data_IF_298063897552
#
_entry.id   IF_298063897552
#
_cell.length_a   1.000
_cell.length_b   1.000
_cell.length_c   1.000
_cell.angle_alpha   90.00
_cell.angle_beta   90.00
_cell.angle_gamma   90.00
#
_symmetry.space_group_name_H-M   'P 1'
#
loop_
_entity.id
_entity.type
_entity.pdbx_description
1 polymer ?
#
# COMPACT_ATOMS: atom_id res chain seq x y z
N UNK A 1 -1.71 31.12 -17.90
CA UNK A 1 -1.55 29.29 -16.93
C UNK A 1 -1.77 28.64 -18.26
N UNK A 2 -0.58 28.01 -18.44
CA UNK A 2 -0.42 27.04 -19.46
C UNK A 2 -1.11 25.88 -18.70
N UNK A 3 -2.13 25.48 -19.89
CA UNK A 3 -3.11 24.44 -19.18
C UNK A 3 -1.87 23.04 -19.70
N UNK A 4 -0.57 23.19 -18.50
CA UNK A 4 -0.41 21.39 -18.73
C UNK A 4 -0.91 20.73 -18.38
N UNK A 5 -1.20 19.42 -19.12
CA UNK A 5 -1.60 17.89 -19.05
C UNK A 5 -1.02 17.74 -17.71
N UNK A 6 -1.66 16.70 -17.12
CA UNK A 6 -1.23 16.82 -15.73
C UNK A 6 -0.43 14.71 -16.50
N UNK A 7 1.19 14.45 -16.24
CA UNK A 7 1.28 13.24 -16.55
C UNK A 7 -0.08 12.13 -16.40
N UNK A 8 -0.27 12.53 -15.28
CA UNK A 8 -1.25 11.37 -14.85
C UNK A 8 -2.67 11.37 -15.71
N UNK A 9 -2.38 12.12 -17.02
CA UNK A 9 -4.07 12.31 -17.80
C UNK A 9 -3.42 11.32 -18.81
N UNK A 10 -2.10 11.12 -19.22
CA UNK A 10 -1.78 10.55 -20.31
C UNK A 10 -1.55 9.08 -19.87
N UNK A 11 -2.03 8.52 -21.14
CA UNK A 11 -2.35 6.90 -21.50
C UNK A 11 -1.04 6.44 -21.11
N UNK A 12 -1.09 4.82 -20.51
CA UNK A 12 -0.06 4.34 -20.28
C UNK A 12 0.89 4.33 -21.18
N UNK A 13 0.53 3.70 -22.64
CA UNK A 13 1.03 3.24 -23.92
C UNK A 13 1.41 4.78 -24.47
N UNK A 14 1.09 5.58 -24.14
CA UNK A 14 1.72 7.03 -24.88
C UNK A 14 2.60 7.72 -23.90
N UNK A 15 3.17 6.88 -22.67
CA UNK A 15 4.00 7.35 -21.91
C UNK A 15 5.59 7.66 -22.66
N UNK A 16 6.46 8.58 -22.55
CA UNK A 16 7.64 8.39 -23.50
C UNK A 16 8.43 7.41 -22.43
N UNK A 17 8.27 7.25 -21.54
CA UNK A 17 8.81 5.57 -20.64
C UNK A 17 7.98 5.57 -19.20
N UNK A 18 7.38 4.71 -19.67
CA UNK A 18 6.46 4.17 -19.06
C UNK A 18 6.40 3.63 -17.48
N UNK A 19 8.11 3.42 -17.69
CA UNK A 19 8.97 2.96 -16.10
C UNK A 19 9.17 3.97 -15.03
N UNK A 20 9.03 5.07 -15.24
CA UNK A 20 9.75 6.86 -15.06
C UNK A 20 9.05 8.04 -15.44
N UNK A 21 7.74 8.21 -14.55
CA UNK A 21 7.32 8.92 -14.64
C UNK A 21 7.36 10.05 -13.06
N UNK A 22 8.27 10.77 -13.00
CA UNK A 22 8.34 11.85 -11.89
C UNK A 22 7.78 13.05 -11.76
N UNK A 23 6.98 13.33 -10.79
CA UNK A 23 6.21 14.46 -11.18
C UNK A 23 7.05 15.50 -9.80
N UNK A 24 7.01 16.88 -10.31
CA UNK A 24 7.48 17.45 -9.39
C UNK A 24 9.37 18.08 -10.14
N UNK A 25 9.91 18.89 -9.47
CA UNK A 25 10.87 19.25 -9.28
C UNK A 25 11.85 18.86 -8.17
N UNK A 26 13.36 18.55 -8.01
CA UNK A 26 14.00 17.77 -6.63
C UNK A 26 13.45 18.88 -5.36
N UNK A 27 13.22 18.29 -4.80
CA UNK A 27 12.47 19.32 -3.35
C UNK A 27 11.35 19.72 -3.10
N UNK A 28 10.46 19.28 -4.53
CA UNK A 28 9.35 20.09 -4.58
C UNK A 28 8.04 19.40 -3.81
N UNK A 29 7.05 20.42 -3.19
CA UNK A 29 6.21 20.10 -2.65
C UNK A 29 5.15 18.80 -3.73
N UNK A 30 5.31 18.80 -5.15
CA UNK A 30 4.55 17.89 -5.58
C UNK A 30 5.43 16.55 -6.15
N UNK A 31 6.76 16.63 -5.99
CA UNK A 31 7.75 15.58 -6.07
C UNK A 31 7.32 14.78 -4.82
N UNK A 32 7.36 15.37 -2.96
CA UNK A 32 7.24 15.18 -1.90
C UNK A 32 5.80 13.99 -1.79
N UNK A 33 4.37 14.27 -2.66
CA UNK A 33 3.52 13.86 -2.88
C UNK A 33 3.68 12.57 -3.51
N UNK A 34 4.24 12.36 -4.89
CA UNK A 34 4.14 11.76 -6.00
C UNK A 34 2.67 11.37 -6.25
N UNK A 35 2.34 10.57 -6.49
CA UNK A 35 0.76 10.19 -7.26
C UNK A 35 -0.05 10.80 -6.58
N UNK A 36 0.26 11.18 -5.09
CA UNK A 36 -0.74 11.48 -3.71
C UNK A 36 -1.21 12.43 -4.72
N UNK A 37 -0.60 13.66 -5.21
CA UNK A 37 -0.85 15.03 -6.12
C UNK A 37 -2.34 14.83 -6.73
N UNK A 38 -2.95 13.23 -6.74
CA UNK A 38 -4.31 13.38 -7.54
C UNK A 38 -5.49 13.59 -6.64
N UNK A 39 -5.22 13.45 -5.52
CA UNK A 39 -5.95 14.03 -4.23
C UNK A 39 -6.24 15.28 -4.25
N UNK A 40 -6.61 16.11 -5.14
CA UNK A 40 -6.44 17.50 -4.92
C UNK A 40 -7.75 18.09 -3.59
N UNK A 41 -8.23 19.18 -3.67
CA UNK A 41 -9.13 19.45 -2.40
C UNK A 41 -10.58 19.05 -2.81
N UNK A 42 -10.95 18.99 -4.26
CA UNK A 42 -12.16 18.94 -5.03
C UNK A 42 -12.54 16.83 -4.78
N UNK A 43 -11.27 16.78 -5.30
CA UNK A 43 -11.47 15.36 -5.25
C UNK A 43 -11.72 14.13 -3.86
N UNK A 44 -10.91 14.74 -2.66
CA UNK A 44 -11.10 14.45 -1.15
C UNK A 44 -12.46 15.23 -0.82
N UNK A 45 -13.04 16.39 -1.10
CA UNK A 45 -14.06 16.46 -0.77
C UNK A 45 -15.56 15.54 -2.08
N UNK A 46 -15.19 15.65 -2.86
CA UNK A 46 -16.41 14.23 -3.59
C UNK A 46 -15.98 12.96 -3.65
N UNK A 47 -14.86 12.66 -2.73
CA UNK A 47 -15.19 11.40 -1.90
C UNK A 47 -15.90 11.27 -0.45
N UNK A 48 -15.64 12.44 0.16
CA UNK A 48 -16.34 12.83 1.44
C UNK A 48 -17.62 12.70 1.07
N UNK A 49 -18.06 13.53 0.65
CA UNK A 49 -19.70 13.57 0.04
C UNK A 49 -20.49 12.27 -0.55
N UNK A 50 -19.89 11.96 -1.25
CA UNK A 50 -20.25 10.71 -2.20
C UNK A 50 -20.19 9.53 -1.09
N UNK A 51 -19.36 9.31 -0.13
CA UNK A 51 -19.09 8.05 -0.12
C UNK A 51 -19.62 7.89 1.78
N UNK A 52 -19.50 8.97 2.47
CA UNK A 52 -19.93 8.94 3.99
C UNK A 52 -21.76 9.18 3.89
N UNK A 53 -22.49 8.20 4.63
CA UNK A 53 -23.78 8.25 4.29
C UNK A 53 -24.00 7.25 5.53
N UNK A 54 -23.35 6.18 5.71
CA UNK A 54 -24.00 5.78 7.43
C UNK A 54 -23.12 6.24 8.29
N UNK A 55 -22.25 6.51 8.41
CA UNK A 55 -21.47 7.17 9.77
C UNK A 55 -20.76 5.45 10.16
N UNK A 56 -20.91 4.25 9.50
CA UNK A 56 -20.14 2.86 9.90
C UNK A 56 -18.70 3.18 9.32
N UNK A 57 -17.80 2.94 10.14
CA UNK A 57 -16.63 3.01 10.43
C UNK A 57 -15.74 1.71 10.70
N UNK A 58 -14.34 1.42 10.11
CA UNK A 58 -13.51 0.62 10.73
C UNK A 58 -12.21 0.73 10.20
N UNK A 59 -11.30 0.19 11.33
CA UNK A 59 -9.46 0.95 11.24
C UNK A 59 -8.96 -0.50 10.58
N UNK A 60 -8.33 -0.21 9.80
CA UNK A 60 -7.36 -1.34 8.56
C UNK A 60 -6.13 -1.84 8.91
N UNK A 61 -5.86 -1.19 10.46
CA UNK A 61 -4.39 -1.15 10.95
C UNK A 61 -4.53 -2.76 11.35
N UNK A 62 -3.97 -3.86 11.43
CA UNK A 62 -3.59 -4.83 11.78
C UNK A 62 -2.78 -5.06 13.33
N UNK A 63 -3.22 -5.72 14.24
CA UNK A 63 -2.43 -5.51 15.59
C UNK A 63 -0.87 -5.67 15.34
N UNK A 64 -0.30 -4.48 15.93
CA UNK A 64 1.44 -4.63 15.79
C UNK A 64 2.33 -5.53 16.06
N UNK A 65 1.82 -6.54 17.06
CA UNK A 65 2.34 -7.68 17.86
C UNK A 65 2.09 -8.93 17.14
N UNK A 66 1.09 -8.75 15.98
CA UNK A 66 0.36 -10.14 15.13
C UNK A 66 1.53 -11.09 14.40
N UNK A 67 2.38 -9.97 13.50
CA UNK A 67 2.98 -10.88 12.66
C UNK A 67 4.39 -10.81 13.16
N UNK A 68 4.57 -11.86 14.54
CA UNK A 68 4.68 -12.40 16.07
C UNK A 68 6.55 -13.16 15.20
N UNK A 69 6.43 -13.85 13.91
CA UNK A 69 7.10 -14.35 13.33
C UNK A 69 7.55 -13.71 11.97
N UNK A 70 8.31 -12.21 11.80
CA UNK A 70 8.64 -11.83 10.51
C UNK A 70 9.61 -12.50 9.76
N UNK A 71 9.18 -12.37 8.36
CA UNK A 71 10.69 -12.99 7.75
C UNK A 71 11.47 -11.84 7.19
N UNK A 72 12.46 -11.70 6.17
CA UNK A 72 12.94 -10.76 5.91
C UNK A 72 14.47 -10.22 6.77
N UNK A 73 14.64 -10.89 8.23
CA UNK A 73 15.23 -10.42 9.56
C UNK A 73 14.91 -8.61 9.87
N UNK A 74 13.15 -8.73 9.63
CA UNK A 74 12.59 -7.70 10.15
C UNK A 74 12.48 -7.63 11.58
N UNK A 75 12.77 -6.56 12.33
CA UNK A 75 12.92 -6.33 13.70
C UNK A 75 11.00 -6.84 14.33
N UNK A 76 10.87 -7.47 15.13
CA UNK A 76 9.43 -7.33 16.05
C UNK A 76 9.26 -6.20 16.73
N UNK A 77 8.01 -5.75 16.94
CA UNK A 77 7.40 -4.58 17.56
C UNK A 77 7.41 -4.99 19.04
N UNK A 78 8.34 -4.09 19.90
CA UNK A 78 8.30 -4.48 21.69
C UNK A 78 7.70 -2.91 21.86
N UNK A 79 7.26 -3.21 22.49
CA UNK A 79 6.18 -2.46 23.83
C UNK A 79 6.73 -2.56 25.05
N UNK A 80 7.29 -1.26 25.55
CA UNK A 80 7.48 -1.11 27.10
C UNK A 80 6.61 0.05 28.11
N UNK A 81 6.22 -0.21 28.73
CA UNK A 81 5.00 0.66 30.13
C UNK A 81 6.20 1.13 30.89
N UNK A 82 6.51 2.20 31.05
CA UNK A 82 7.49 2.88 32.34
C UNK A 82 6.74 3.30 33.10
N UNK A 83 6.80 3.03 34.15
CA UNK A 83 6.04 3.91 35.29
C UNK A 83 6.94 4.87 35.91
N UNK A 84 5.82 6.04 36.01
CA UNK A 84 6.42 7.12 36.28
C UNK A 84 5.60 7.66 38.10
N UNK A 85 6.64 8.85 38.57
CA UNK A 85 5.74 9.24 39.65
C UNK A 85 5.64 8.09 40.52
N UNK A 86 6.07 6.98 40.75
CA UNK A 86 5.89 5.95 41.80
C UNK A 86 4.25 5.25 41.77
N UNK A 87 3.93 5.11 40.04
CA UNK A 87 2.97 4.51 39.62
C UNK A 87 1.70 5.28 39.22
N UNK A 88 1.65 6.66 40.01
CA UNK A 88 0.41 7.29 39.42
C UNK A 88 0.54 7.76 38.45
N UNK A 89 1.49 7.75 37.38
CA UNK A 89 1.58 8.02 35.93
C UNK A 89 2.14 6.46 35.07
N UNK A 90 1.84 6.37 33.67
CA UNK A 90 2.57 5.33 32.57
C UNK A 90 2.60 6.13 31.31
N UNK A 91 4.48 5.90 31.23
CA UNK A 91 4.52 6.39 29.58
C UNK A 91 4.80 5.42 28.81
N UNK A 92 4.80 5.06 27.52
CA UNK A 92 4.92 4.21 26.51
C UNK A 92 6.28 4.02 25.61
N UNK A 93 7.10 3.08 25.46
CA UNK A 93 8.35 3.21 24.70
C UNK A 93 7.99 2.08 23.39
N UNK A 94 8.16 2.46 22.14
CA UNK A 94 7.26 1.63 21.22
C UNK A 94 9.18 1.79 20.30
N UNK A 95 9.72 0.32 20.04
CA UNK A 95 10.76 0.22 19.21
C UNK A 95 10.12 -0.86 18.16
N UNK A 96 9.77 -0.38 17.09
CA UNK A 96 9.57 -0.95 16.05
C UNK A 96 10.11 -0.74 14.12
N UNK A 97 9.97 -1.60 13.49
CA UNK A 97 10.34 -1.22 12.22
C UNK A 97 8.81 -1.19 11.66
N UNK A 98 8.39 -0.27 10.51
CA UNK A 98 7.04 -0.02 10.54
C UNK A 98 6.81 -0.88 9.40
N UNK A 99 7.66 -1.39 8.84
CA UNK A 99 7.44 -2.59 7.74
C UNK A 99 7.22 -4.27 7.78
N UNK A 100 6.87 -4.48 9.50
CA UNK A 100 6.44 -5.31 10.00
C UNK A 100 5.12 -5.71 10.01
N UNK A 101 4.14 -4.81 10.05
CA UNK A 101 2.97 -5.15 10.30
C UNK A 101 2.59 -3.78 9.47
N UNK A 102 0.84 -3.49 9.31
CA UNK A 102 0.14 -2.77 8.55
C UNK A 102 1.10 -1.51 7.88
N UNK A 103 1.60 -1.28 6.89
CA UNK A 103 2.30 -0.27 6.83
C UNK A 103 2.10 0.94 5.42
N UNK A 104 2.51 1.60 5.01
CA UNK A 104 2.68 2.08 3.66
C UNK A 104 4.15 2.61 3.62
N UNK A 105 4.66 2.17 2.36
CA UNK A 105 5.65 2.16 1.80
C UNK A 105 5.96 3.26 1.20
N UNK A 106 6.97 4.60 1.79
CA UNK A 106 7.21 5.78 1.37
C UNK A 106 8.23 5.80 -0.02
N UNK A 107 8.00 6.48 -0.65
CA UNK A 107 9.32 7.34 -1.72
C UNK A 107 10.53 6.75 -1.69
N UNK A 108 11.48 6.44 -0.69
CA UNK A 108 12.53 5.62 -0.29
C UNK A 108 12.96 4.33 0.03
N UNK A 109 11.85 3.65 0.25
CA UNK A 109 11.28 2.48 0.78
C UNK A 109 12.51 1.28 -0.81
N UNK A 110 11.56 1.43 -2.08
CA UNK A 110 12.36 0.52 -3.46
C UNK A 110 12.52 1.55 -4.12
N UNK A 111 13.64 0.91 -4.87
CA UNK A 111 14.14 2.23 -5.85
C UNK A 111 14.21 1.28 -7.31
N UNK A 112 14.60 1.17 -8.52
CA UNK A 112 14.41 0.61 -9.74
C UNK A 112 15.49 1.05 -10.50
N UNK A 113 15.78 0.22 -11.49
CA UNK A 113 16.77 0.15 -12.41
C UNK A 113 16.57 0.98 -13.45
N UNK A 114 17.80 1.58 -14.14
CA UNK A 114 17.22 2.74 -15.52
C UNK A 114 18.24 2.33 -16.16
N UNK A 115 17.82 1.53 -17.59
CA UNK A 115 18.35 1.28 -18.41
C UNK A 115 19.99 2.30 -19.53
N UNK A 116 21.28 2.03 -19.24
CA UNK A 116 22.50 2.36 -19.43
C UNK A 116 22.96 3.36 -18.26
N UNK A 117 22.08 2.73 -16.71
CA UNK A 117 23.05 3.03 -15.18
C UNK A 117 23.22 1.50 -14.33
N UNK A 118 24.51 1.54 -14.32
CA UNK A 118 25.07 0.40 -13.46
C UNK A 118 24.31 0.82 -11.64
N UNK A 119 23.77 2.33 -11.11
CA UNK A 119 22.79 2.11 -9.90
C UNK A 119 21.57 2.40 -10.51
N UNK A 120 21.04 2.01 -9.17
CA UNK A 120 19.66 1.99 -8.99
C UNK A 120 19.02 3.44 -8.63
N UNK A 121 18.07 3.86 -8.99
CA UNK A 121 17.58 5.08 -8.29
C UNK A 121 16.09 4.88 -7.59
N UNK A 122 16.06 5.37 -7.32
CA UNK A 122 14.21 5.84 -6.50
C UNK A 122 13.54 6.80 -6.79
N UNK A 123 12.15 6.74 -6.58
CA UNK A 123 11.49 8.32 -7.37
C UNK A 123 12.41 9.42 -7.32
N UNK A 124 11.88 10.25 -8.72
CA UNK A 124 12.44 12.00 -8.69
C UNK A 124 14.01 11.41 -8.88
N UNK A 125 14.57 10.46 -8.71
CA UNK A 125 16.06 10.15 -9.25
C UNK A 125 16.74 10.08 -7.65
N UNK A 126 16.02 10.27 -6.56
CA UNK A 126 16.82 10.45 -5.68
C UNK A 126 18.09 8.66 -5.35
N UNK A 127 19.06 9.37 -4.77
CA UNK A 127 19.96 7.97 -4.82
C UNK A 127 19.96 7.36 -3.51
N UNK A 128 20.73 5.91 -3.36
CA UNK A 128 21.01 5.92 -1.98
C UNK A 128 21.73 6.66 -0.37
N UNK A 129 22.86 7.14 -1.87
CA UNK A 129 23.63 8.26 -0.76
C UNK A 129 23.13 9.64 -0.27
N UNK A 130 22.18 9.49 -1.18
CA UNK A 130 21.22 11.10 -0.48
C UNK A 130 20.12 10.50 0.67
N UNK A 131 20.09 9.45 0.56
CA UNK A 131 19.00 8.80 1.39
C UNK A 131 19.45 8.59 2.88
N UNK A 132 20.51 8.31 2.44
CA UNK A 132 21.77 7.94 3.81
C UNK A 132 22.30 9.02 4.46
N UNK A 133 22.52 10.42 3.86
CA UNK A 133 22.09 11.44 4.57
C UNK A 133 21.12 12.14 5.32
N UNK A 134 21.43 11.70 7.04
CA UNK A 134 20.68 12.04 7.47
C UNK A 134 19.83 13.55 7.90
N UNK A 135 20.57 14.58 7.29
CA UNK A 135 20.47 16.25 6.89
C UNK A 135 19.46 16.64 5.89
N UNK A 136 19.12 14.97 4.53
CA UNK A 136 18.13 15.26 3.61
C UNK A 136 16.66 14.43 4.25
N UNK A 137 15.56 15.55 4.32
CA UNK A 137 14.59 14.66 3.98
C UNK A 137 13.82 14.54 3.11
N UNK A 138 14.47 14.88 1.99
CA UNK A 138 13.34 15.09 0.54
C UNK A 138 12.83 13.67 0.44
N UNK A 139 11.20 13.62 0.45
CA UNK A 139 10.39 12.32 -0.42
C UNK A 139 10.34 11.76 1.07
N UNK A 140 11.03 12.06 2.11
CA UNK A 140 10.15 11.21 3.26
C UNK A 140 8.55 11.52 3.77
N UNK A 141 8.49 10.53 4.44
CA UNK A 141 7.09 10.67 4.99
C UNK A 141 6.58 11.87 5.53
N UNK A 142 6.94 12.59 6.24
CA UNK A 142 6.80 14.06 6.37
C UNK A 142 5.93 14.70 5.30
N UNK A 143 6.13 14.75 3.98
CA UNK A 143 5.58 15.16 3.25
C UNK A 143 3.94 14.82 3.33
N UNK A 144 3.85 13.49 3.15
CA UNK A 144 2.20 12.73 3.67
C UNK A 144 1.44 13.08 4.41
N UNK A 145 2.48 13.21 5.56
CA UNK A 145 1.97 13.06 6.98
C UNK A 145 1.08 14.98 7.20
N UNK A 146 1.26 15.76 6.33
CA UNK A 146 0.98 17.04 6.22
C UNK A 146 -0.87 17.14 6.36
N UNK A 147 -0.96 16.27 4.73
CA UNK A 147 -2.24 16.30 4.33
C UNK A 147 -2.81 15.31 4.59
N UNK A 148 -2.57 13.80 5.03
CA UNK A 148 -2.55 12.42 4.98
C UNK A 148 -3.16 11.95 3.74
N UNK A 149 -3.68 10.41 3.49
CA UNK A 149 -4.18 10.41 2.52
C UNK A 149 -5.41 10.06 2.73
N UNK A 150 -6.21 11.06 2.24
CA UNK A 150 -7.61 10.80 2.03
C UNK A 150 -8.41 11.03 1.01
N UNK A 151 -9.31 10.14 0.39
CA UNK A 151 -10.24 10.19 -1.05
C UNK A 151 -11.06 8.80 -0.86
N UNK A 152 -11.74 8.32 -1.98
CA UNK A 152 -12.74 7.23 -2.11
C UNK A 152 -11.30 5.66 -2.17
N UNK A 153 -11.77 5.18 -1.21
CA UNK A 153 -11.25 3.67 -1.13
C UNK A 153 -12.19 2.65 -1.77
N UNK A 154 -11.85 2.10 -2.62
CA UNK A 154 -12.45 0.57 -3.34
C UNK A 154 -11.86 -0.47 -2.54
N UNK A 155 -12.70 -2.01 -2.48
CA UNK A 155 -12.22 -2.95 -2.45
C UNK A 155 -12.57 -3.83 -3.31
N UNK A 156 -11.75 -4.73 -3.63
CA UNK A 156 -11.88 -6.01 -4.39
C UNK A 156 -11.75 -7.16 -3.36
N UNK A 157 -12.75 -7.70 -3.36
CA UNK A 157 -12.76 -9.33 -1.94
C UNK A 157 -12.00 -10.23 -2.57
N UNK A 158 -10.97 -10.66 -3.52
CA UNK A 158 -10.63 -11.55 -3.56
C UNK A 158 -10.61 -13.43 -3.12
N UNK A 159 -10.41 -12.69 -1.46
CA UNK A 159 -10.33 -14.28 -1.41
C UNK A 159 -11.66 -14.98 -0.66
N UNK A 160 -13.02 -13.99 -0.85
CA UNK A 160 -13.90 -14.22 -0.71
C UNK A 160 -14.58 -14.74 -1.93
N UNK A 161 -14.65 -13.80 -3.00
CA UNK A 161 -15.04 -14.58 -4.47
C UNK A 161 -13.31 -15.84 -5.00
N UNK A 162 -12.98 -16.05 -4.62
CA UNK A 162 -12.06 -17.08 -5.09
C UNK A 162 -12.24 -18.46 -3.90
N UNK A 163 -12.91 -18.42 -3.08
CA UNK A 163 -13.66 -19.08 -2.15
C UNK A 163 -15.32 -19.66 -2.47
N UNK A 164 -15.60 -18.97 -3.34
CA UNK A 164 -17.17 -18.87 -3.61
C UNK A 164 -16.97 -19.38 -5.52
N UNK A 165 -15.60 -19.42 -5.78
CA UNK A 165 -15.34 -20.26 -7.29
C UNK A 165 -14.72 -21.61 -7.08
N UNK A 166 -14.27 -21.67 -5.61
CA UNK A 166 -13.99 -23.01 -5.11
C UNK A 166 -12.02 -23.55 -5.58
N UNK A 167 -11.39 -21.92 -5.66
CA UNK A 167 -10.38 -21.62 -6.23
C UNK A 167 -9.11 -21.95 -4.44
N UNK A 168 -8.85 -23.36 -4.83
CA UNK A 168 -7.64 -23.31 -3.22
C UNK A 168 -6.38 -22.57 -3.40
N UNK A 169 -6.41 -21.89 -2.73
CA UNK A 169 -4.27 -21.66 -2.43
C UNK A 169 -4.19 -21.17 -0.88
N UNK A 170 -3.15 -21.04 -0.37
CA UNK A 170 -2.28 -20.51 0.54
C UNK A 170 -1.75 -18.95 0.33
N UNK A 171 -2.05 -18.16 0.82
CA UNK A 171 -1.26 -16.68 1.06
C UNK A 171 0.10 -16.82 1.21
N UNK A 172 0.50 -18.00 1.84
CA UNK A 172 2.13 -18.50 2.11
C UNK A 172 2.46 -19.23 0.62
N UNK A 173 2.29 -19.15 -0.40
CA UNK A 173 2.54 -19.43 -2.09
C UNK A 173 2.95 -18.70 -3.42
N UNK A 174 3.22 -18.88 -4.51
CA UNK A 174 2.86 -18.07 -5.48
C UNK A 174 2.11 -17.58 -6.30
N UNK A 175 0.63 -18.16 -5.49
CA UNK A 175 -0.39 -17.91 -6.01
C UNK A 175 -0.86 -16.23 -6.24
N UNK A 176 -1.14 -15.89 -7.62
CA UNK A 176 -1.79 -14.77 -8.43
C UNK A 176 -2.40 -14.59 -8.31
N UNK A 177 -2.89 -13.05 -7.98
CA UNK A 177 -4.22 -12.22 -7.90
C UNK A 177 -4.74 -12.20 -9.49
N UNK A 178 -5.03 -12.55 -10.74
CA UNK A 178 -4.58 -12.16 -11.62
C UNK A 178 -5.79 -10.81 -12.15
N UNK A 179 -5.36 -9.63 -12.89
CA UNK A 179 -6.02 -8.92 -13.47
C UNK A 179 -7.74 -9.30 -14.22
N UNK A 180 -7.52 -10.46 -14.80
CA UNK A 180 -9.18 -10.96 -14.79
C UNK A 180 -10.04 -10.99 -14.34
N UNK A 181 -9.36 -11.73 -13.07
CA UNK A 181 -9.95 -12.09 -11.72
C UNK A 181 -10.43 -10.37 -10.98
N UNK A 182 -9.80 -9.28 -10.94
CA UNK A 182 -10.22 -8.58 -10.34
C UNK A 182 -10.98 -7.74 -11.24
N UNK A 183 -11.15 -7.70 -12.64
CA UNK A 183 -12.05 -7.14 -13.37
C UNK A 183 -13.45 -8.28 -13.76
N UNK A 184 -13.44 -9.40 -13.45
CA UNK A 184 -14.43 -10.22 -12.92
C UNK A 184 -15.44 -9.73 -11.88
N UNK A 185 -14.28 -9.91 -10.55
CA UNK A 185 -15.02 -9.13 -9.00
C UNK A 185 -15.60 -8.12 -9.10
N UNK A 186 -14.97 -7.08 -10.00
CA UNK A 186 -15.29 -5.41 -10.20
C UNK A 186 -16.80 -5.49 -11.33
N UNK A 187 -16.78 -6.07 -12.09
CA UNK A 187 -18.17 -6.33 -12.79
C UNK A 187 -19.24 -7.17 -12.13
N UNK A 188 -18.67 -8.34 -11.02
CA UNK A 188 -20.18 -8.82 -10.27
C UNK A 188 -20.39 -8.08 -8.90
N UNK A 189 -19.54 -7.33 -8.93
CA UNK A 189 -19.75 -6.15 -7.62
C UNK A 189 -20.28 -5.01 -7.86
N UNK A 190 -20.24 -4.57 -9.37
CA UNK A 190 -20.72 -3.43 -9.76
C UNK A 190 -19.58 -2.14 -9.28
N UNK A 191 -18.55 -2.45 -9.33
CA UNK A 191 -17.37 -1.17 -8.87
C UNK A 191 -16.98 -0.20 -10.24
N UNK A 192 -16.96 0.69 -10.36
CA UNK A 192 -16.53 1.49 -10.91
C UNK A 192 -15.18 2.24 -10.23
N UNK A 193 -14.47 1.81 -11.39
CA UNK A 193 -13.22 2.99 -10.49
C UNK A 193 -13.37 4.23 -11.01
N UNK A 194 -12.54 4.87 -10.07
CA UNK A 194 -12.74 6.29 -10.61
C UNK A 194 -10.96 7.29 -10.44
N UNK A 195 -10.88 7.95 -11.12
CA UNK A 195 -9.24 9.12 -10.99
C UNK A 195 -8.99 9.53 -9.37
N UNK A 196 -7.84 8.92 -8.94
CA UNK A 196 -7.71 9.57 -7.61
C UNK A 196 -8.55 8.38 -6.49
N UNK A 197 -9.05 6.75 -6.92
CA UNK A 197 -9.13 5.82 -6.30
C UNK A 197 -7.64 5.52 -5.56
N UNK A 198 -8.35 4.88 -4.46
CA UNK A 198 -7.05 4.05 -3.47
C UNK A 198 -7.91 2.40 -3.91
N UNK A 199 -6.91 1.62 -3.86
CA UNK A 199 -7.17 0.21 -4.52
C UNK A 199 -6.95 -0.77 -3.36
N UNK A 200 -7.89 -1.12 -2.64
CA UNK A 200 -7.70 -2.38 -1.67
C UNK A 200 -7.98 -3.89 -2.36
N UNK A 201 -6.60 -4.72 -2.34
CA UNK A 201 -7.10 -6.00 -3.00
C UNK A 201 -6.92 -6.49 -1.43
N UNK A 202 -7.90 -7.72 -1.08
CA UNK A 202 -8.38 -8.45 0.11
C UNK A 202 -7.73 -9.84 -0.43
N UNK A 203 -6.59 -10.51 -0.19
CA UNK A 203 -5.78 -11.55 -0.63
C UNK A 203 -5.79 -12.75 0.29
N UNK A 204 -6.30 -12.05 1.90
CA UNK A 204 -6.53 -13.24 3.49
C UNK A 204 -5.20 -13.77 3.89
N UNK A 205 -4.10 -12.86 3.41
CA UNK A 205 -3.26 -13.10 4.65
C UNK A 205 -3.48 -13.28 6.32
N UNK A 206 -3.72 -12.18 6.80
CA UNK A 206 -4.14 -11.47 8.29
C UNK A 206 -5.78 -13.11 8.72
N UNK A 207 -6.44 -13.09 7.70
CA UNK A 207 -6.91 -14.35 8.13
C UNK A 207 -6.42 -15.91 8.28
N UNK A 208 -5.70 -16.28 7.24
CA UNK A 208 -4.92 -17.29 7.30
C UNK A 208 -3.44 -17.35 8.11
N UNK A 209 -3.51 -16.10 8.19
CA UNK A 209 -1.93 -16.12 9.75
C UNK A 209 -2.64 -15.94 11.01
N UNK A 210 -3.97 -15.06 11.34
CA UNK A 210 -4.40 -15.34 12.47
C UNK A 210 -5.68 -16.96 12.76
N UNK A 211 -6.35 -17.35 12.07
CA UNK A 211 -7.14 -18.63 12.04
C UNK A 211 -7.10 -19.65 11.96
N UNK A 212 -5.72 -20.28 10.62
CA UNK A 212 -5.05 -21.33 10.44
C UNK A 212 -4.20 -21.74 10.54
N UNK A 213 -2.98 -20.54 10.63
CA UNK A 213 -1.60 -21.10 10.44
C UNK A 213 -1.30 -21.61 12.12
N UNK A 214 -0.66 -22.26 12.23
CA UNK A 214 0.00 -23.04 13.63
C UNK A 214 1.40 -21.97 13.94
N UNK A 215 1.72 -22.37 15.27
CA UNK A 215 2.78 -21.22 15.47
C UNK A 215 3.85 -22.07 14.96
N UNK A 216 4.02 -23.33 14.49
CA UNK A 216 5.26 -23.86 14.06
C UNK A 216 5.28 -23.75 12.55
N UNK A 217 4.13 -23.53 11.79
CA UNK A 217 3.93 -22.98 10.50
C UNK A 217 4.83 -21.59 10.63
N UNK A 218 3.52 -20.80 11.26
CA UNK A 218 4.88 -19.10 11.40
C UNK A 218 5.95 -19.20 11.69
N UNK A 219 6.57 -19.75 12.85
CA UNK A 219 7.78 -19.99 12.75
C UNK A 219 8.81 -20.29 11.60
N UNK A 220 8.15 -21.55 10.92
CA UNK A 220 8.88 -22.46 9.41
C UNK A 220 8.99 -21.24 8.30
N UNK A 221 7.87 -20.81 8.37
CA UNK A 221 7.85 -19.04 7.30
C UNK A 221 8.82 -18.55 7.75
N UNK A 222 9.15 -17.73 8.91
CA UNK A 222 9.79 -16.75 9.59
C UNK A 222 11.86 -17.35 9.44
N UNK A 223 11.66 -18.40 9.36
CA UNK A 223 13.16 -19.41 8.84
C UNK A 223 13.08 -19.39 7.47
N UNK A 224 12.68 -19.43 6.39
CA UNK A 224 12.34 -19.78 5.31
C UNK A 224 13.39 -19.03 4.78
N UNK A 225 14.50 -18.61 4.24
CA UNK A 225 15.30 -17.98 3.00
C UNK A 225 14.65 -17.56 2.24
N UNK A 226 13.68 -18.61 1.42
CA UNK A 226 12.87 -18.43 0.34
C UNK A 226 11.38 -18.26 0.30
N UNK A 227 11.26 -17.27 0.83
CA UNK A 227 9.58 -17.04 1.14
C UNK A 227 8.99 -16.80 0.28
N UNK A 228 7.94 -17.50 -0.04
CA UNK A 228 6.86 -17.53 -1.10
C UNK A 228 5.55 -16.41 -0.35
N UNK A 229 5.17 -15.68 -0.94
CA UNK A 229 4.02 -14.56 -0.56
C UNK A 229 3.10 -14.57 -2.02
N UNK A 230 1.67 -14.50 -1.77
CA UNK A 230 0.58 -14.80 -2.79
C UNK A 230 0.21 -13.23 -2.92
N UNK A 231 -0.20 -12.98 -3.71
CA UNK A 231 -0.06 -10.99 -4.17
C UNK A 231 -1.11 -10.98 -5.41
N UNK A 232 -0.87 -9.86 -6.16
CA UNK A 232 -1.36 -9.34 -7.63
C UNK A 232 -0.07 -9.96 -8.38
N UNK A 233 -0.41 -9.81 -9.36
CA UNK A 233 0.39 -10.91 -10.56
C UNK A 233 1.00 -9.30 -11.38
N UNK A 234 2.38 -9.87 -11.69
CA UNK A 234 3.12 -8.70 -12.31
C UNK A 234 2.73 -8.98 -13.43
N UNK A 235 2.62 -8.21 -14.50
CA UNK A 235 2.10 -8.09 -15.82
C UNK A 235 1.90 -6.78 -16.83
N UNK A 236 2.64 -6.10 -17.45
CA UNK A 236 2.70 -5.28 -18.37
C UNK A 236 0.87 -5.17 -18.56
N UNK A 237 0.14 -5.75 -18.63
CA UNK A 237 -1.45 -5.39 -18.58
C UNK A 237 -1.69 -4.76 -16.73
N UNK A 238 -1.34 -5.56 -15.92
CA UNK A 238 -1.80 -4.78 -14.97
C UNK A 238 -0.85 -3.61 -14.35
N UNK A 239 0.15 -3.14 -14.98
CA UNK A 239 1.19 -1.82 -14.87
C UNK A 239 0.00 -1.31 -15.58
N UNK A 240 -0.50 -1.31 -17.02
CA UNK A 240 -1.15 -0.56 -17.69
C UNK A 240 -2.83 0.07 -16.84
N UNK A 241 -3.17 -1.60 -16.67
CA UNK A 241 -4.69 -0.85 -15.60
C UNK A 241 -4.41 -0.35 -14.33
N UNK A 242 -3.22 -0.23 -13.99
CA UNK A 242 -2.90 0.27 -12.71
C UNK A 242 -3.01 1.89 -12.86
N UNK A 243 -2.02 1.43 -14.08
CA UNK A 243 -2.05 3.95 -14.53
C UNK A 243 -3.02 4.53 -15.22
N UNK A 244 -3.74 3.66 -16.01
CA UNK A 244 -5.09 4.40 -16.64
C UNK A 244 -6.15 4.41 -15.94
N UNK A 245 -5.93 3.36 -14.86
CA UNK A 245 -7.21 3.80 -14.19
C UNK A 245 -7.28 4.73 -12.99
N UNK A 246 -6.18 5.40 -12.66
CA UNK A 246 -6.14 6.79 -12.46
C UNK A 246 -5.78 6.80 -10.58
N UNK A 247 -5.75 5.46 -10.25
CA UNK A 247 -5.11 5.11 -8.75
C UNK A 247 -4.32 6.02 -8.12
N UNK A 248 -4.63 6.36 -6.85
CA UNK A 248 -3.57 7.98 -6.16
C UNK A 248 -2.47 6.41 -5.42
N UNK A 249 -3.49 5.49 -4.77
CA UNK A 249 -2.50 4.63 -4.16
C UNK A 249 -3.11 3.20 -4.08
N UNK A 250 -2.13 2.32 -4.06
CA UNK A 250 -2.39 0.69 -3.52
C UNK A 250 -2.07 0.09 -2.63
N UNK A 251 -3.43 -0.77 -1.75
CA UNK A 251 -2.78 -1.54 -0.72
C UNK A 251 -3.53 -3.21 -0.57
N UNK A 252 -2.89 -3.64 0.17
CA UNK A 252 -3.80 -4.94 0.06
C UNK A 252 -3.16 -5.19 2.23
N UNK A 253 -3.68 -6.72 2.36
CA UNK A 253 -3.49 -7.55 3.29
C UNK A 253 -2.23 -8.01 2.87
N UNK A 254 -1.70 -8.12 2.04
CA UNK A 254 -0.37 -8.99 1.88
C UNK A 254 0.34 -8.93 2.20
N UNK A 255 1.53 -9.76 2.22
CA UNK A 255 3.20 -9.25 2.28
C UNK A 255 3.48 -8.45 2.31
N UNK A 256 3.83 -8.82 0.39
CA UNK A 256 4.07 -8.31 -0.24
C UNK A 256 2.81 -7.76 -1.51
N UNK A 257 2.72 -6.68 -1.85
CA UNK A 257 1.05 -6.34 -2.70
C UNK A 257 1.05 -7.16 -3.78
N UNK A 258 2.62 -7.60 -4.80
CA UNK A 258 2.77 -8.01 -5.57
C UNK A 258 3.13 -9.72 -5.32
N UNK A 259 2.81 -10.74 -6.15
CA UNK A 259 3.56 -11.95 -5.89
C UNK A 259 5.18 -12.11 -5.76
N UNK A 260 4.86 -12.53 -4.68
CA UNK A 260 7.12 -13.03 -4.01
C UNK A 260 7.35 -14.55 -4.07
N UNK A 261 8.16 -15.03 -5.04
CA UNK A 261 9.53 -14.24 -5.53
C UNK A 261 8.52 -13.90 -7.29
N UNK A 262 8.80 -13.04 -7.74
CA UNK A 262 8.72 -12.39 -9.10
C UNK A 262 8.43 -13.53 -10.07
N UNK A 263 7.08 -13.73 -11.18
CA UNK A 263 7.06 -14.72 -11.75
C UNK A 263 6.94 -14.29 -13.22
N UNK A 264 7.15 -12.72 -13.27
CA UNK A 264 7.55 -12.31 -14.81
C UNK A 264 9.09 -11.86 -14.79
N UNK A 265 9.60 -10.67 -15.85
CA UNK A 265 10.17 -9.71 -15.76
C UNK A 265 9.70 -8.26 -15.50
N UNK A 266 8.59 -7.98 -14.65
CA UNK A 266 7.92 -7.02 -14.84
C UNK A 266 8.26 -7.61 -12.86
N UNK A 267 8.46 -5.87 -12.37
CA UNK A 267 8.48 -6.27 -10.84
C UNK A 267 7.82 -4.71 -10.36
N UNK A 268 6.46 -4.60 -9.89
CA UNK A 268 5.50 -3.92 -9.77
C UNK A 268 6.21 -2.92 -8.96
N UNK A 269 6.83 -3.08 -7.98
CA UNK A 269 7.75 -2.05 -6.81
C UNK A 269 8.69 -1.57 -7.58
N UNK A 270 9.21 -1.70 -8.57
CA UNK A 270 9.99 -0.85 -9.71
C UNK A 270 9.40 0.09 -9.71
N UNK A 271 8.13 0.10 -10.60
CA UNK A 271 7.40 0.71 -11.55
C UNK A 271 6.79 1.63 -10.70
N UNK A 272 6.03 0.79 -9.93
CA UNK A 272 4.73 1.34 -8.78
C UNK A 272 5.46 2.54 -8.59
N UNK A 273 6.50 1.96 -7.17
CA UNK A 273 6.90 3.11 -6.25
C UNK A 273 8.17 3.71 -6.50
N UNK A 274 9.15 3.23 -7.14
CA UNK A 274 9.99 4.33 -7.61
C UNK A 274 9.98 4.86 -9.01
N UNK A 275 9.15 4.31 -9.46
CA UNK A 275 8.83 4.65 -11.36
C UNK A 275 7.54 5.77 -11.04
N UNK A 276 6.66 5.43 -10.62
CA UNK A 276 5.48 6.52 -10.48
C UNK A 276 5.06 7.35 -8.98
N UNK A 277 5.63 6.96 -8.41
CA UNK A 277 5.79 7.23 -6.72
C UNK A 277 4.06 7.42 -6.65
N UNK A 278 3.64 6.52 -6.47
CA UNK A 278 2.51 5.83 -6.06
C UNK A 278 2.65 5.19 -4.46
N UNK A 279 2.03 5.32 -3.65
CA UNK A 279 2.49 4.33 -2.36
C UNK A 279 1.68 3.14 -2.46
N UNK A 280 2.58 2.05 -1.65
CA UNK A 280 2.23 0.86 -1.51
C UNK A 280 1.45 0.26 -0.12
N UNK A 281 0.53 -0.11 -0.05
CA UNK A 281 0.24 -0.99 1.60
C UNK A 281 0.05 -1.87 1.55
N UNK A 282 0.42 -2.46 2.52
CA UNK A 282 0.71 -4.11 2.85
C UNK A 282 0.25 -3.75 3.93
N UNK A 283 -0.08 -5.41 4.28
CA UNK A 283 -0.62 -6.06 5.35
C UNK A 283 -1.43 -5.28 6.20
N UNK A 284 -2.35 -4.70 5.52
CA UNK A 284 -3.79 -4.16 6.20
C UNK A 284 -5.14 -5.05 6.70
N UNK A 285 -5.22 -5.16 7.98
CA UNK A 285 -6.38 -5.80 7.91
C UNK A 285 -7.73 -5.34 7.66
N UNK A 286 -7.90 -6.09 6.35
CA UNK A 286 -9.01 -6.08 5.67
C UNK A 286 -10.56 -7.05 5.83
N UNK A 287 -10.12 -7.55 6.97
CA UNK A 287 -11.47 -8.40 7.57
C UNK A 287 -12.80 -7.62 7.72
N UNK A 288 -12.77 -7.09 8.79
CA UNK A 288 -14.04 -6.03 9.27
C UNK A 288 -14.57 -5.07 7.57
N UNK A 289 -13.42 -4.61 7.03
CA UNK A 289 -13.70 -4.30 5.96
C UNK A 289 -14.45 -4.84 4.80
N UNK A 290 -14.12 -5.95 4.37
CA UNK A 290 -15.03 -6.48 4.09
C UNK A 290 -16.20 -7.10 4.53
N UNK A 291 -16.36 -7.33 5.46
CA UNK A 291 -17.91 -7.56 6.33
C UNK A 291 -18.51 -6.42 6.01
N UNK A 292 -18.32 -5.28 6.14
CA UNK A 292 -19.21 -4.11 6.12
C UNK A 292 -19.55 -3.94 4.61
N UNK A 293 -18.30 -4.04 3.44
CA UNK A 293 -18.86 -4.09 2.08
C UNK A 293 -19.77 -5.09 1.54
N UNK A 294 -19.72 -6.28 2.19
CA UNK A 294 -20.83 -7.11 2.24
C UNK A 294 -22.35 -6.79 2.71
N UNK A 295 -21.93 -6.25 3.84
CA UNK A 295 -23.28 -6.40 4.87
C UNK A 295 -24.03 -5.05 3.88
N UNK A 296 -23.32 -3.93 3.46
CA UNK A 296 -23.71 -2.90 3.14
C UNK A 296 -24.34 -3.05 1.10
N UNK A 297 -23.62 -4.21 0.46
CA UNK A 297 -23.66 -4.63 -1.10
C UNK A 297 -23.23 -3.41 -1.64
N UNK A 298 -21.73 -2.40 -0.90
CA UNK A 298 -21.43 -1.46 -1.85
C UNK A 298 -19.78 -1.96 -1.14
N UNK A 299 -18.79 -1.69 -2.08
CA UNK A 299 -17.59 -2.01 -2.12
C UNK A 299 -16.65 -0.83 -2.56
N UNK A 300 -17.01 0.68 -1.90
CA UNK A 300 -16.32 1.81 -2.07
C UNK A 300 -16.70 2.73 -0.86
N UNK A 301 -16.03 3.43 -0.30
CA UNK A 301 -15.82 3.97 1.21
C UNK A 301 -14.91 5.41 1.30
N UNK A 302 -15.28 6.19 1.99
CA UNK A 302 -14.21 7.54 2.39
C UNK A 302 -13.07 6.55 2.96
N UNK A 303 -11.75 6.84 2.58
CA UNK A 303 -10.72 6.76 3.40
C UNK A 303 -10.24 7.54 3.97
N UNK A 304 -9.49 7.91 5.35
CA UNK A 304 -8.71 8.72 6.21
C UNK A 304 -7.37 7.90 6.47
N UNK A 305 -6.45 8.52 6.24
CA UNK A 305 -5.04 7.40 6.91
C UNK A 305 -3.86 8.43 7.14
N UNK A 306 -3.46 8.95 8.22
CA UNK A 306 -2.30 9.82 8.92
C UNK A 306 -1.33 9.27 8.94
N UNK A 307 -0.16 8.91 7.90
CA UNK A 307 1.22 8.34 8.59
C UNK A 307 1.89 8.92 9.69
N UNK A 308 3.12 8.54 9.98
CA UNK A 308 4.06 9.33 11.33
C UNK A 308 4.08 10.73 10.25
N UNK A 309 4.33 11.55 10.94
CA UNK A 309 5.17 12.91 10.67
C UNK A 309 6.45 12.44 11.04
N UNK A 310 7.23 12.29 10.82
CA UNK A 310 8.88 11.59 10.65
C UNK A 310 9.39 11.98 9.41
N UNK A 311 10.41 13.21 9.70
CA UNK A 311 11.18 13.86 8.43
C UNK A 311 12.03 12.69 8.03
N UNK A 312 12.46 12.46 6.84
CA UNK A 312 13.33 11.63 6.09
C UNK A 312 12.80 10.06 6.31
N UNK A 313 11.66 9.91 6.86
CA UNK A 313 11.11 8.71 7.07
C UNK A 313 10.88 7.55 5.74
N UNK A 314 11.02 6.27 5.70
CA UNK A 314 10.94 5.63 4.40
C UNK A 314 9.64 4.80 4.45
N UNK A 315 8.76 4.61 5.65
CA UNK A 315 7.65 3.92 5.76
C UNK A 315 7.04 4.57 7.00
N UNK A 316 5.37 4.12 7.21
CA UNK A 316 4.99 4.42 8.52
C UNK A 316 3.70 3.21 8.49
N UNK A 317 3.38 3.06 10.03
CA UNK A 317 1.97 2.58 10.03
C UNK A 317 0.91 3.61 9.44
N UNK A 318 0.05 2.59 9.24
CA UNK A 318 -0.79 3.32 8.17
C UNK A 318 -1.96 4.36 8.92
N UNK A 319 -2.26 4.33 10.02
CA UNK A 319 -3.52 5.00 11.16
C UNK A 319 -4.43 5.06 9.81
N UNK A 320 -4.96 3.89 9.18
CA UNK A 320 -6.31 3.78 8.42
C UNK A 320 -7.54 3.78 8.89
N UNK A 321 -8.25 4.11 8.34
CA UNK A 321 -9.96 4.02 8.85
C UNK A 321 -10.26 4.36 7.59
N UNK A 322 -11.52 3.43 7.24
CA UNK A 322 -12.67 3.54 6.06
C UNK A 322 -14.16 3.87 6.59
N UNK A 323 -14.78 5.15 6.23
CA UNK A 323 -16.18 5.18 6.67
C UNK A 323 -17.11 5.39 5.57
N UNK A 324 -18.10 5.02 5.47
CA UNK A 324 -19.35 4.46 4.76
C UNK A 324 -20.34 5.70 4.91
#
# INVERSE_FOLDING_TARGET
MTNSVSPFDVPYNELPNPKQVWMGKPGSYEEGLGKLAILTPEVVAKAASSEIKTGRRVTMGWEMTKLNYPNLNRQPCQHQIVPLLGGVAFDDIYTMNPQQSSQWDGLRHFSQTVPGQSERVFYGGMTSEEINDRSSDRLGMQHWAKEGIAGRGVLIDYAAWAEKKGIKYTTFSTHQVRLSDILEIAKECNITFQKGDILFVRVGVTKEWDTVMTDEQKKAYSDNQSPEHAGVEATTDMLRWLWDSGFAAIASDSISWEVYPPQSDVFLHEYVLAGWGMPIGELFDLEALARICRDLQRWSFFVSSVPLNMPGGVSSPPNVMAIF
#
